data_IF_805550034461
#
_entry.id   IF_805550034461
#
_cell.length_a   1.000
_cell.length_b   1.000
_cell.length_c   1.000
_cell.angle_alpha   90.00
_cell.angle_beta   90.00
_cell.angle_gamma   90.00
#
_symmetry.space_group_name_H-M   'P 1'
#
loop_
_entity.id
_entity.type
_entity.pdbx_description
1 polymer ?
#
# COMPACT_ATOMS: atom_id res chain seq x y z
N UNK A 1 -10.00 34.62 -16.68
CA UNK A 1 -9.51 35.59 -17.77
C UNK A 1 -9.98 35.23 -18.91
N UNK A 2 -10.41 36.28 -19.76
CA UNK A 2 -11.27 36.40 -20.93
C UNK A 2 -10.08 35.52 -21.96
N UNK A 3 -10.41 35.26 -22.98
CA UNK A 3 -9.80 34.72 -24.17
C UNK A 3 -8.78 35.78 -25.15
N UNK A 4 -9.52 37.31 -25.20
CA UNK A 4 -8.68 38.27 -25.73
C UNK A 4 -7.78 38.49 -25.17
N UNK A 5 -7.74 38.47 -23.53
CA UNK A 5 -5.98 38.96 -22.70
C UNK A 5 -5.10 37.94 -22.32
N UNK A 6 -5.78 36.51 -23.22
CA UNK A 6 -4.53 35.72 -23.55
C UNK A 6 -3.70 35.96 -24.51
N UNK A 7 -4.26 36.40 -25.61
CA UNK A 7 -3.71 36.95 -26.94
C UNK A 7 -2.92 37.43 -27.20
N UNK A 8 -3.89 39.17 -26.12
CA UNK A 8 -2.83 40.38 -25.72
C UNK A 8 -1.61 39.40 -25.24
N UNK A 9 -1.05 39.07 -23.98
CA UNK A 9 -0.15 38.70 -23.72
C UNK A 9 0.72 38.01 -24.48
N UNK A 10 0.57 36.90 -25.26
CA UNK A 10 1.24 36.26 -26.21
C UNK A 10 1.59 37.08 -27.27
N UNK A 11 1.02 37.77 -27.78
CA UNK A 11 1.68 39.09 -28.56
C UNK A 11 2.43 39.40 -28.01
N UNK A 12 2.51 40.28 -26.94
CA UNK A 12 3.60 41.29 -25.98
C UNK A 12 4.80 40.39 -25.94
N UNK A 13 4.26 39.08 -25.65
CA UNK A 13 6.05 38.09 -25.22
C UNK A 13 6.58 38.11 -26.92
N UNK A 14 6.07 37.66 -27.99
CA UNK A 14 6.38 37.55 -29.09
C UNK A 14 7.30 38.61 -29.88
N UNK A 15 6.78 39.80 -29.11
CA UNK A 15 7.27 41.19 -29.52
C UNK A 15 8.46 41.50 -28.83
N UNK A 16 8.82 41.14 -27.66
CA UNK A 16 9.49 41.14 -26.72
C UNK A 16 10.93 40.53 -27.53
N UNK A 17 10.53 39.24 -27.53
CA UNK A 17 11.80 38.04 -28.44
C UNK A 17 11.83 38.67 -29.82
N UNK A 18 12.10 39.62 -30.06
CA UNK A 18 12.94 40.25 -31.39
C UNK A 18 13.07 39.45 -32.32
N UNK A 19 12.12 38.45 -32.33
CA UNK A 19 11.75 37.67 -34.12
C UNK A 19 11.05 38.23 -34.93
N UNK A 20 11.28 38.58 -36.02
CA UNK A 20 10.47 38.93 -37.32
C UNK A 20 10.21 38.06 -38.12
N UNK A 21 9.30 38.05 -38.62
CA UNK A 21 8.61 36.99 -39.44
C UNK A 21 9.34 36.77 -40.78
N UNK A 22 9.68 35.42 -41.05
CA UNK A 22 10.47 35.70 -42.76
C UNK A 22 9.19 35.26 -43.58
N UNK A 23 9.62 36.48 -44.44
CA UNK A 23 9.01 36.17 -45.90
C UNK A 23 9.10 35.09 -46.69
N UNK A 24 7.82 34.91 -47.69
CA UNK A 24 7.93 33.56 -48.16
C UNK A 24 9.08 33.44 -49.96
N UNK A 25 10.18 32.51 -49.49
CA UNK A 25 10.71 31.51 -50.41
C UNK A 25 10.30 30.81 -51.24
N UNK A 26 10.24 31.01 -52.95
CA UNK A 26 9.74 30.01 -53.43
C UNK A 26 10.75 28.68 -53.44
N UNK A 27 11.04 27.78 -52.85
CA UNK A 27 12.08 26.47 -53.05
C UNK A 27 10.94 25.18 -53.88
N UNK A 28 11.57 24.95 -54.93
CA UNK A 28 10.70 23.87 -56.10
C UNK A 28 11.16 22.84 -55.02
N UNK A 29 10.68 21.99 -54.29
CA UNK A 29 10.87 20.46 -53.61
C UNK A 29 9.95 19.67 -54.19
N UNK A 30 10.62 18.63 -54.83
CA UNK A 30 9.54 17.72 -55.02
C UNK A 30 8.58 17.31 -54.56
N UNK A 31 7.30 16.89 -55.09
CA UNK A 31 6.30 16.73 -54.32
C UNK A 31 6.64 14.70 -54.15
N UNK A 32 7.41 14.11 -52.77
CA UNK A 32 7.48 12.65 -52.74
C UNK A 32 6.15 12.53 -52.35
N UNK A 33 5.26 12.29 -52.16
CA UNK A 33 4.08 11.68 -51.18
C UNK A 33 4.24 10.94 -50.50
N UNK A 34 5.16 11.09 -49.31
CA UNK A 34 5.06 10.29 -48.19
C UNK A 34 3.46 10.43 -47.53
N UNK A 35 2.31 9.53 -48.17
CA UNK A 35 1.22 8.82 -47.74
C UNK A 35 1.48 7.64 -47.19
N UNK A 36 2.63 8.16 -45.56
CA UNK A 36 2.45 6.71 -44.86
C UNK A 36 1.15 7.04 -44.07
N UNK A 37 -0.05 6.41 -43.57
CA UNK A 37 -0.79 5.72 -43.06
C UNK A 37 -0.06 6.49 -42.03
N UNK A 38 -0.83 7.20 -40.57
CA UNK A 38 0.00 7.39 -39.66
C UNK A 38 -0.88 5.91 -39.05
N UNK A 39 -0.30 4.69 -39.22
CA UNK A 39 -0.70 3.50 -38.07
C UNK A 39 -0.66 4.00 -36.80
N UNK A 40 -1.95 4.01 -36.26
CA UNK A 40 -1.88 3.63 -34.97
C UNK A 40 -0.82 3.11 -34.39
N UNK A 41 -0.03 3.69 -33.33
CA UNK A 41 0.85 3.21 -32.00
C UNK A 41 -0.05 1.87 -31.69
N UNK A 42 -0.43 0.62 -32.26
CA UNK A 42 -0.65 -0.93 -31.39
C UNK A 42 0.39 -0.82 -30.73
N UNK A 43 0.19 -0.46 -29.61
CA UNK A 43 1.11 -0.82 -28.29
C UNK A 43 0.50 -2.84 -28.39
N UNK A 44 1.25 -3.49 -29.49
CA UNK A 44 1.19 -4.57 -29.21
C UNK A 44 1.45 -5.27 -28.17
N UNK A 45 1.91 -4.93 -27.18
CA UNK A 45 2.43 -5.53 -25.69
C UNK A 45 1.74 -4.99 -24.56
N UNK A 46 0.93 -5.01 -23.81
CA UNK A 46 0.70 -3.75 -22.40
C UNK A 46 1.77 -4.29 -21.48
N UNK A 47 3.13 -3.75 -20.93
CA UNK A 47 3.70 -4.58 -19.87
C UNK A 47 2.94 -5.17 -18.42
N UNK A 48 2.02 -4.21 -18.43
CA UNK A 48 1.02 -4.79 -17.12
C UNK A 48 0.48 -5.92 -16.98
N UNK A 49 0.55 -6.04 -18.29
CA UNK A 49 -0.67 -7.86 -19.41
C UNK A 49 0.28 -9.07 -18.14
N UNK A 50 -1.04 -9.89 -17.70
CA UNK A 50 -0.73 -11.40 -17.58
C UNK A 50 0.08 -11.79 -18.32
N UNK A 51 0.45 -11.94 -20.06
CA UNK A 51 1.15 -11.96 -21.11
C UNK A 51 2.66 -11.74 -20.69
N UNK A 52 2.80 -10.23 -20.48
CA UNK A 52 3.90 -9.52 -20.00
C UNK A 52 4.68 -10.39 -19.09
N UNK A 53 3.85 -10.76 -17.55
CA UNK A 53 4.16 -11.18 -16.83
C UNK A 53 4.70 -12.76 -16.61
N UNK A 54 4.14 -13.55 -17.87
CA UNK A 54 4.59 -14.70 -17.93
C UNK A 54 5.52 -14.93 -18.88
N UNK A 55 5.96 -13.89 -19.73
CA UNK A 55 6.88 -14.08 -20.69
C UNK A 55 8.15 -14.91 -20.28
N UNK A 56 8.77 -15.49 -20.85
CA UNK A 56 10.20 -16.50 -20.98
C UNK A 56 11.22 -15.86 -22.12
N UNK A 57 12.10 -15.20 -21.58
CA UNK A 57 13.02 -14.64 -22.52
C UNK A 57 14.65 -15.39 -22.23
N UNK A 58 14.51 -16.49 -22.10
CA UNK A 58 15.83 -17.59 -21.98
C UNK A 58 16.33 -17.79 -23.47
N UNK A 59 17.19 -17.57 -24.16
CA UNK A 59 17.54 -17.82 -25.41
C UNK A 59 18.48 -19.33 -25.50
N UNK A 60 18.05 -19.67 -26.54
CA UNK A 60 18.15 -21.41 -26.35
C UNK A 60 18.12 -22.31 -25.14
N UNK A 61 17.33 -22.20 -24.37
CA UNK A 61 17.07 -22.89 -23.40
C UNK A 61 17.05 -24.45 -23.48
N UNK A 62 17.87 -24.88 -22.75
CA UNK A 62 18.53 -26.80 -21.87
C UNK A 62 17.06 -27.50 -22.78
N UNK A 63 16.09 -27.01 -21.38
CA UNK A 63 14.70 -27.41 -21.28
C UNK A 63 13.75 -26.33 -21.19
N UNK A 64 13.03 -25.93 -22.35
CA UNK A 64 12.15 -25.00 -22.64
C UNK A 64 10.91 -25.16 -21.64
N UNK A 65 10.01 -26.28 -22.03
CA UNK A 65 9.29 -26.94 -21.08
C UNK A 65 9.05 -26.62 -19.08
N UNK A 66 10.58 -27.00 -18.72
CA UNK A 66 10.69 -27.02 -17.92
C UNK A 66 10.81 -25.32 -17.17
N UNK A 67 11.31 -24.23 -18.13
CA UNK A 67 11.83 -22.90 -17.91
C UNK A 67 9.62 -21.86 -17.27
N UNK A 68 9.03 -23.14 -18.60
CA UNK A 68 7.67 -23.11 -18.27
C UNK A 68 6.57 -23.35 -16.98
N UNK A 69 7.80 -24.37 -16.58
CA UNK A 69 7.38 -24.34 -15.06
C UNK A 69 7.58 -24.52 -13.74
N UNK A 70 8.97 -23.77 -13.77
CA UNK A 70 9.48 -22.20 -13.38
C UNK A 70 9.07 -21.26 -12.66
N UNK A 71 8.27 -20.82 -14.43
CA UNK A 71 7.57 -19.39 -14.22
C UNK A 71 6.04 -19.22 -13.43
N UNK A 72 5.85 -20.52 -13.55
CA UNK A 72 4.46 -20.90 -12.88
C UNK A 72 4.19 -20.94 -11.62
N UNK A 73 5.43 -20.93 -10.89
CA UNK A 73 5.78 -21.63 -9.39
C UNK A 73 6.33 -20.88 -9.03
N UNK A 74 6.30 -19.48 -9.23
CA UNK A 74 6.67 -18.17 -8.40
C UNK A 74 5.82 -17.13 -9.19
N UNK A 75 5.96 -15.69 -8.31
CA UNK A 75 5.57 -15.16 -8.58
C UNK A 75 6.67 -13.66 -8.82
N UNK A 76 8.23 -14.57 -8.45
CA UNK A 76 9.60 -13.74 -8.84
C UNK A 76 9.68 -13.64 -10.30
N UNK A 77 10.13 -12.74 -10.61
CA UNK A 77 10.44 -12.50 -11.69
C UNK A 77 11.74 -13.35 -12.59
N UNK A 78 11.54 -15.09 -12.76
CA UNK A 78 12.53 -15.60 -13.22
C UNK A 78 12.13 -15.88 -14.97
N UNK A 79 13.47 -17.04 -15.24
CA UNK A 79 13.24 -16.95 -16.99
C UNK A 79 13.05 -15.84 -17.63
N UNK A 80 13.53 -14.31 -17.42
CA UNK A 80 13.87 -13.64 -18.34
C UNK A 80 14.91 -13.72 -19.37
N UNK A 81 16.10 -14.39 -19.07
CA UNK A 81 16.91 -14.73 -19.70
C UNK A 81 18.05 -13.65 -19.54
N UNK A 82 19.28 -13.09 -20.61
CA UNK A 82 19.85 -12.24 -20.06
C UNK A 82 20.86 -11.83 -21.84
N UNK A 83 21.00 -10.55 -21.74
CA UNK A 83 21.89 -10.12 -22.73
C UNK A 83 23.43 -9.97 -22.46
N UNK A 84 24.08 -10.20 -22.09
CA UNK A 84 25.69 -10.60 -21.99
C UNK A 84 25.33 -10.94 -20.42
N UNK A 85 25.55 -10.13 -19.28
CA UNK A 85 25.92 -10.28 -18.10
C UNK A 85 24.31 -9.31 -17.40
N UNK A 86 23.77 -8.84 -18.51
CA UNK A 86 22.31 -7.47 -18.17
C UNK A 86 21.67 -8.02 -18.55
N UNK A 87 20.20 -7.80 -17.74
CA UNK A 87 18.94 -7.83 -18.17
C UNK A 87 18.41 -7.69 -19.55
N UNK A 88 17.72 -8.35 -19.83
CA UNK A 88 16.77 -8.23 -21.39
C UNK A 88 16.10 -7.18 -21.46
N UNK A 89 15.71 -6.23 -22.42
CA UNK A 89 15.22 -5.07 -22.71
C UNK A 89 13.45 -5.33 -22.37
N UNK A 90 12.88 -6.14 -22.63
CA UNK A 90 11.54 -6.22 -21.94
C UNK A 90 11.21 -6.51 -20.52
N UNK A 91 12.65 -7.49 -20.10
CA UNK A 91 12.41 -7.14 -18.26
C UNK A 91 12.75 -6.13 -17.88
N UNK A 92 13.84 -5.46 -18.40
CA UNK A 92 14.10 -4.27 -17.67
C UNK A 92 12.62 -2.81 -17.87
N UNK A 93 12.00 -3.18 -19.31
CA UNK A 93 10.83 -1.99 -19.37
C UNK A 93 9.86 -2.49 -18.42
N UNK A 94 9.18 -3.73 -18.51
CA UNK A 94 8.71 -4.22 -17.16
C UNK A 94 9.08 -4.16 -15.97
N UNK A 95 10.13 -3.98 -15.39
CA UNK A 95 10.61 -3.75 -14.15
C UNK A 95 10.43 -1.86 -13.82
N UNK A 96 10.34 -1.25 -14.78
CA UNK A 96 10.58 0.15 -14.56
C UNK A 96 9.11 0.18 -14.45
N UNK A 97 7.98 0.08 -15.26
CA UNK A 97 6.57 0.44 -15.49
C UNK A 97 6.07 -0.46 -14.73
N UNK A 98 6.56 -1.43 -13.32
CA UNK A 98 5.87 -2.10 -12.26
C UNK A 98 6.59 -0.70 -10.86
N UNK A 99 7.58 -0.29 -11.47
CA UNK A 99 8.16 0.44 -10.16
C UNK A 99 7.22 1.94 -10.75
N UNK A 100 7.08 2.57 -12.11
CA UNK A 100 6.55 3.92 -11.91
C UNK A 100 4.77 3.59 -11.14
N UNK A 101 4.47 2.46 -10.90
CA UNK A 101 2.91 2.31 -10.62
C UNK A 101 3.41 2.25 -8.96
N UNK A 102 4.45 1.23 -8.66
CA UNK A 102 4.37 1.27 -7.19
C UNK A 102 4.62 2.49 -6.46
N UNK A 103 5.47 2.89 -7.07
CA UNK A 103 5.94 4.48 -6.61
C UNK A 103 4.81 5.66 -5.67
N UNK A 104 3.57 5.20 -7.39
CA UNK A 104 2.40 6.31 -7.28
C UNK A 104 1.25 5.53 -5.41
N UNK A 105 1.62 4.36 -5.48
CA UNK A 105 0.87 3.77 -4.24
C UNK A 105 1.22 4.09 -3.17
N UNK A 106 2.25 4.62 -2.79
CA UNK A 106 2.92 5.21 -1.68
C UNK A 106 2.13 6.14 -0.83
N UNK A 107 1.84 7.13 -1.98
CA UNK A 107 1.72 8.58 -2.07
C UNK A 107 -0.06 8.39 -1.77
N UNK A 108 -0.87 6.85 -2.45
CA UNK A 108 -2.20 7.16 -2.47
C UNK A 108 -2.74 7.39 -0.96
N UNK A 109 -3.67 7.48 -0.76
CA UNK A 109 -4.65 7.85 0.68
C UNK A 109 -6.25 7.31 0.75
N UNK A 110 -6.06 6.57 1.48
CA UNK A 110 -7.58 6.28 1.90
C UNK A 110 -8.75 7.80 1.86
N UNK A 111 -9.90 7.53 1.47
CA UNK A 111 -10.86 8.79 1.11
C UNK A 111 -11.25 8.71 2.63
N UNK A 112 -11.89 10.05 3.26
CA UNK A 112 -12.39 10.09 4.24
C UNK A 112 -13.83 9.18 4.46
N UNK A 113 -14.33 9.14 3.45
CA UNK A 113 -15.92 9.10 3.00
C UNK A 113 -16.13 7.03 2.96
N UNK A 114 -14.68 6.05 2.73
CA UNK A 114 -14.31 5.04 2.54
C UNK A 114 -14.46 4.44 3.89
N UNK A 115 -13.59 5.39 5.01
CA UNK A 115 -13.76 5.45 6.27
C UNK A 115 -15.00 5.32 7.02
N UNK A 116 -15.61 6.39 6.45
CA UNK A 116 -16.93 6.56 7.09
C UNK A 116 -18.16 5.85 6.44
N UNK A 117 -18.23 5.05 5.69
CA UNK A 117 -19.01 4.09 4.85
C UNK A 117 -19.04 2.71 5.36
N UNK A 118 -17.44 2.41 5.92
CA UNK A 118 -17.31 1.41 6.83
C UNK A 118 -17.91 1.35 8.46
N UNK A 119 -18.74 2.70 8.92
CA UNK A 119 -18.80 2.21 9.92
C UNK A 119 -17.82 3.06 11.39
N UNK A 120 -16.55 3.22 11.00
CA UNK A 120 -15.01 3.51 11.50
C UNK A 120 -15.15 4.84 11.90
N UNK A 121 -14.72 4.82 13.66
CA UNK A 121 -14.09 6.25 13.94
C UNK A 121 -12.90 6.14 13.12
N UNK A 122 -12.38 7.63 12.50
CA UNK A 122 -11.36 8.25 12.14
C UNK A 122 -10.80 9.02 13.26
N UNK A 123 -9.56 8.86 13.31
CA UNK A 123 -8.50 9.37 14.05
C UNK A 123 -7.03 9.58 13.75
N UNK A 124 -6.66 10.66 14.39
CA UNK A 124 -5.40 10.69 13.62
C UNK A 124 -3.65 10.93 14.69
N UNK A 125 -3.16 10.47 13.86
CA UNK A 125 -1.86 10.80 14.66
C UNK A 125 -1.19 11.94 14.81
N UNK A 126 -0.09 12.63 15.10
CA UNK A 126 0.23 13.76 15.27
C UNK A 126 0.68 14.38 13.56
N UNK A 127 0.50 13.44 12.60
CA UNK A 127 1.15 13.99 11.10
C UNK A 127 -0.29 14.63 10.56
N UNK A 128 0.27 15.68 9.98
CA UNK A 128 -1.29 16.50 9.13
C UNK A 128 -0.90 15.61 7.85
N UNK A 129 0.16 15.48 7.45
CA UNK A 129 -0.26 14.78 5.79
C UNK A 129 1.14 14.03 5.01
N UNK A 130 0.95 12.85 4.11
CA UNK A 130 1.69 11.78 3.78
C UNK A 130 3.10 12.22 3.63
N UNK A 131 3.41 13.56 3.42
CA UNK A 131 4.82 13.64 3.28
C UNK A 131 5.81 13.56 4.58
N UNK A 132 5.33 14.22 5.34
CA UNK A 132 5.57 14.14 7.10
C UNK A 132 5.70 12.95 7.59
N UNK A 133 4.28 12.17 7.14
CA UNK A 133 4.75 10.44 7.47
C UNK A 133 5.65 9.96 7.18
N UNK A 134 6.54 10.12 6.20
CA UNK A 134 6.99 9.50 5.37
C UNK A 134 8.45 9.80 5.93
N UNK A 135 9.01 10.83 6.86
CA UNK A 135 9.72 11.60 7.02
C UNK A 135 9.89 11.65 8.55
N UNK A 136 8.61 11.31 9.36
CA UNK A 136 8.71 11.90 10.60
C UNK A 136 7.98 10.46 11.36
N UNK A 137 8.54 9.49 11.59
CA UNK A 137 8.39 7.98 12.32
C UNK A 137 8.19 8.09 13.41
N UNK A 138 8.60 9.48 14.24
CA UNK A 138 8.21 9.92 15.55
C UNK A 138 6.84 10.60 16.34
N UNK A 139 6.54 10.96 14.91
CA UNK A 139 5.05 11.60 15.38
C UNK A 139 4.14 10.69 14.70
N UNK A 140 4.49 10.02 13.69
CA UNK A 140 3.50 8.68 13.39
C UNK A 140 3.14 7.40 14.35
N UNK A 141 3.90 7.54 15.33
CA UNK A 141 3.86 6.88 16.47
C UNK A 141 2.81 6.90 17.68
N UNK A 142 2.62 8.66 17.60
CA UNK A 142 1.91 8.89 19.10
C UNK A 142 0.69 9.68 18.24
N UNK A 143 -0.69 9.73 18.76
CA UNK A 143 -2.25 10.95 18.61
C UNK A 143 -1.74 11.99 19.11
N UNK A 144 -2.64 12.36 18.21
CA UNK A 144 -2.51 13.96 18.10
C UNK A 144 -3.74 14.09 19.94
N UNK A 145 -3.77 15.17 20.54
CA UNK A 145 -4.60 15.70 21.60
C UNK A 145 -6.26 15.79 21.75
N UNK A 146 -6.88 15.53 20.31
CA UNK A 146 -7.78 15.54 19.34
C UNK A 146 -8.34 13.75 19.93
N UNK A 147 -7.72 13.01 18.83
CA UNK A 147 -7.85 11.84 19.16
C UNK A 147 -7.60 10.95 20.87
N UNK A 148 -6.49 11.45 21.39
CA UNK A 148 -7.01 10.89 22.68
C UNK A 148 -7.78 11.03 23.43
N UNK A 149 -8.72 11.90 23.35
CA UNK A 149 -9.86 12.76 23.96
C UNK A 149 -10.90 11.78 22.92
N UNK A 150 -10.88 11.62 21.81
CA UNK A 150 -12.27 11.03 21.23
C UNK A 150 -12.20 9.34 21.12
N UNK A 151 -11.32 9.02 21.44
CA UNK A 151 -11.27 7.56 21.79
C UNK A 151 -11.14 7.31 23.43
N UNK A 152 -11.33 8.20 24.21
CA UNK A 152 -11.95 7.99 25.70
C UNK A 152 -13.49 8.35 25.52
N UNK A 153 -13.88 9.28 25.24
CA UNK A 153 -15.38 9.68 24.71
C UNK A 153 -16.21 8.47 23.97
N UNK A 154 -15.30 7.77 22.82
CA UNK A 154 -16.41 7.45 22.27
C UNK A 154 -15.73 5.80 22.22
N UNK A 155 -14.67 4.87 22.31
CA UNK A 155 -14.78 3.45 22.44
C UNK A 155 -14.47 3.01 23.91
N UNK A 156 -14.93 1.84 24.13
CA UNK A 156 -15.42 1.40 25.21
C UNK A 156 -13.89 0.57 26.20
N UNK A 157 -13.96 1.31 27.41
CA UNK A 157 -12.80 1.17 28.27
C UNK A 157 -12.55 -0.12 28.78
N UNK A 158 -11.24 -0.91 28.97
CA UNK A 158 -10.92 -2.11 29.25
C UNK A 158 -11.40 -3.05 28.45
N UNK A 159 -11.00 -3.51 26.84
CA UNK A 159 -11.37 -4.58 26.52
C UNK A 159 -10.78 -5.36 26.63
N UNK A 160 -10.73 -6.58 26.66
CA UNK A 160 -9.82 -7.63 26.44
C UNK A 160 -8.82 -7.79 25.33
N UNK A 161 -9.29 -7.38 23.99
CA UNK A 161 -9.30 -7.21 22.59
C UNK A 161 -9.12 -6.12 21.94
N UNK A 162 -8.52 -5.23 21.53
CA UNK A 162 -8.70 -3.95 20.85
C UNK A 162 -8.38 -4.36 19.30
N UNK A 163 -9.28 -4.01 18.37
CA UNK A 163 -8.66 -3.59 16.99
C UNK A 163 -8.72 -2.10 16.73
N UNK A 164 -7.20 -2.24 15.65
CA UNK A 164 -7.12 -0.99 15.06
C UNK A 164 -6.74 -1.06 13.65
N UNK A 165 -7.43 -0.44 12.94
CA UNK A 165 -7.29 -0.43 11.48
C UNK A 165 -5.90 1.10 11.01
N UNK A 166 -4.87 1.07 10.32
CA UNK A 166 -4.13 2.03 9.81
C UNK A 166 -4.01 1.80 8.54
N UNK A 167 -3.69 2.99 7.38
CA UNK A 167 -3.20 2.97 5.85
C UNK A 167 -1.65 2.65 6.40
N UNK A 168 -0.81 2.98 7.33
CA UNK A 168 0.25 2.40 7.18
C UNK A 168 1.07 3.49 6.19
N UNK A 169 1.84 2.45 4.99
CA UNK A 169 2.81 2.85 4.15
C UNK A 169 1.81 2.43 2.64
N UNK A 170 0.51 1.70 2.88
CA UNK A 170 -0.32 1.13 1.73
C UNK A 170 -1.40 1.38 2.10
N UNK A 171 -2.12 2.33 1.27
CA UNK A 171 -3.36 2.56 1.19
C UNK A 171 -4.24 1.15 0.71
N UNK A 172 -3.37 0.72 -0.37
CA UNK A 172 -4.35 -0.26 -1.06
C UNK A 172 -4.53 -1.56 -0.12
N UNK A 173 -3.18 -2.18 0.92
CA UNK A 173 -3.07 -3.55 1.59
C UNK A 173 -4.73 -3.00 2.49
N UNK A 174 -5.05 -1.79 3.16
CA UNK A 174 -6.67 -1.95 3.59
C UNK A 174 -7.74 -2.11 2.40
N UNK A 175 -7.72 -1.09 1.60
CA UNK A 175 -9.11 -0.96 0.60
C UNK A 175 -9.14 -2.42 0.22
N UNK A 176 -8.32 -3.13 -0.21
CA UNK A 176 -8.68 -4.46 -0.80
C UNK A 176 -9.16 -5.45 0.07
N UNK A 177 -8.12 -5.54 1.03
CA UNK A 177 -8.50 -6.89 1.68
C UNK A 177 -9.37 -6.31 2.88
N UNK A 178 -10.48 -5.73 3.47
CA UNK A 178 -11.01 -4.96 4.40
C UNK A 178 -12.39 -5.91 4.57
N UNK A 179 -13.27 -6.07 3.38
CA UNK A 179 -14.57 -6.40 3.45
C UNK A 179 -14.25 -8.20 4.30
N UNK A 180 -12.98 -8.62 3.53
CA UNK A 180 -12.48 -10.16 3.92
C UNK A 180 -11.89 -10.45 5.30
N UNK A 181 -11.53 -9.29 5.49
CA UNK A 181 -10.41 -9.96 7.40
C UNK A 181 -11.25 -9.47 7.97
N UNK A 182 -12.22 -8.44 8.12
CA UNK A 182 -12.85 -7.25 9.57
C UNK A 182 -13.86 -7.66 9.92
N UNK A 183 -14.75 -8.16 8.98
CA UNK A 183 -16.10 -8.96 9.30
C UNK A 183 -15.77 -10.08 10.27
N UNK A 184 -15.01 -11.38 9.78
CA UNK A 184 -14.98 -12.50 10.21
C UNK A 184 -14.25 -12.15 11.51
N UNK A 185 -12.74 -11.52 11.74
CA UNK A 185 -12.30 -11.07 12.73
C UNK A 185 -13.01 -11.15 14.15
N UNK A 186 -14.03 -9.64 13.78
CA UNK A 186 -14.84 -9.04 14.64
C UNK A 186 -15.53 -10.07 15.37
N UNK A 187 -16.42 -11.06 14.33
CA UNK A 187 -17.34 -12.47 14.62
C UNK A 187 -16.34 -13.03 15.30
N UNK A 188 -15.27 -13.36 15.18
CA UNK A 188 -14.46 -14.57 15.65
C UNK A 188 -14.37 -14.35 16.98
N UNK A 189 -13.98 -13.20 17.12
CA UNK A 189 -13.13 -12.55 18.93
C UNK A 189 -14.56 -12.52 19.04
N UNK A 190 -16.00 -12.07 19.21
CA UNK A 190 -17.16 -12.16 20.16
C UNK A 190 -17.61 -13.46 19.92
N UNK A 191 -17.84 -14.54 18.84
CA UNK A 191 -18.01 -16.04 18.90
C UNK A 191 -16.85 -16.56 19.95
N UNK A 192 -15.44 -16.01 20.42
CA UNK A 192 -14.80 -16.18 21.24
C UNK A 192 -15.30 -16.31 23.09
N UNK A 193 -15.91 -15.49 22.69
CA UNK A 193 -16.73 -15.08 23.98
C UNK A 193 -15.76 -13.48 24.82
N UNK A 194 -14.89 -13.11 24.33
CA UNK A 194 -14.03 -11.56 24.36
C UNK A 194 -14.50 -10.47 24.85
N UNK A 195 -14.46 -9.75 25.82
CA UNK A 195 -14.95 -8.52 25.55
C UNK A 195 -14.06 -7.83 24.51
N UNK A 196 -14.94 -7.42 23.34
CA UNK A 196 -14.23 -6.72 22.05
C UNK A 196 -14.16 -5.10 22.02
N UNK A 197 -13.57 -4.49 21.63
CA UNK A 197 -13.03 -3.11 21.60
C UNK A 197 -14.00 -2.64 20.63
N UNK A 198 -14.41 -1.28 20.70
CA UNK A 198 -15.07 -0.26 19.66
C UNK A 198 -13.76 -0.35 18.00
N UNK A 199 -13.82 -1.01 17.36
CA UNK A 199 -12.60 -0.87 16.26
C UNK A 199 -12.45 0.81 15.54
N UNK A 200 -11.29 0.75 15.24
CA UNK A 200 -11.21 2.68 14.99
C UNK A 200 -10.09 2.25 13.68
N UNK A 201 -10.34 3.61 12.99
CA UNK A 201 -9.35 3.64 12.19
C UNK A 201 -8.16 4.86 12.50
N UNK A 202 -6.56 4.98 12.47
CA UNK A 202 -5.93 5.90 12.72
C UNK A 202 -5.08 6.47 11.61
N UNK A 203 -5.28 7.61 10.83
CA UNK A 203 -4.52 7.91 9.77
C UNK A 203 -3.20 8.43 10.03
N UNK A 204 -2.16 8.11 9.32
CA UNK A 204 -0.67 8.08 9.16
C UNK A 204 -0.41 7.50 10.93
N UNK A 205 -0.69 6.03 11.22
CA UNK A 205 -0.09 5.60 12.35
C UNK A 205 1.03 4.41 11.52
N UNK A 206 2.17 4.78 12.75
CA UNK A 206 2.80 3.36 12.10
C UNK A 206 2.85 2.19 13.92
N UNK A 207 2.91 1.51 13.49
CA UNK A 207 2.85 0.18 14.65
C UNK A 207 2.74 0.89 16.21
N UNK A 208 4.13 1.42 16.98
CA UNK A 208 4.14 1.57 18.05
C UNK A 208 2.81 2.64 18.56
N UNK A 209 2.54 3.22 17.35
CA UNK A 209 1.01 3.99 17.84
C UNK A 209 0.00 2.71 19.09
N UNK A 210 -0.09 1.25 18.42
CA UNK A 210 -0.76 0.85 19.39
C UNK A 210 -0.53 0.59 21.71
N UNK A 211 0.75 1.19 22.08
CA UNK A 211 1.11 1.48 22.78
C UNK A 211 0.29 2.21 23.55
N UNK A 212 0.16 3.23 22.87
CA UNK A 212 -0.60 4.34 23.35
C UNK A 212 -1.65 4.41 23.48
N UNK A 213 -2.55 3.64 22.30
CA UNK A 213 -3.96 3.02 22.43
C UNK A 213 -3.86 2.06 23.89
N UNK A 214 -3.15 1.02 23.24
CA UNK A 214 -3.97 0.28 24.62
C UNK A 214 -3.50 0.74 26.14
N UNK A 215 -2.32 1.63 26.18
CA UNK A 215 -2.43 2.40 27.80
C UNK A 215 -3.59 3.30 27.88
N UNK A 216 -4.05 4.07 26.60
CA UNK A 216 -6.03 4.87 27.01
C UNK A 216 -6.72 4.00 27.30
N UNK A 217 -6.86 2.96 26.59
CA UNK A 217 -8.24 2.19 26.65
C UNK A 217 -8.23 1.23 27.39
N UNK A 218 -6.84 1.17 28.12
CA UNK A 218 -6.60 -0.13 28.88
C UNK A 218 -7.14 -1.64 28.82
N UNK A 219 -6.55 -1.50 27.10
CA UNK A 219 -6.84 -2.91 26.51
C UNK A 219 -5.54 -3.71 26.97
N UNK A 220 -6.06 -5.14 26.91
CA UNK A 220 -5.81 -6.71 27.08
C UNK A 220 -4.76 -7.30 26.14
N UNK A 221 -5.08 -6.60 24.72
CA UNK A 221 -4.57 -7.20 23.65
C UNK A 221 -4.70 -6.10 22.52
N UNK A 222 -4.21 -5.57 21.83
CA UNK A 222 -4.15 -4.78 20.95
C UNK A 222 -3.74 -5.35 19.62
N UNK A 223 -4.26 -5.07 18.83
CA UNK A 223 -4.23 -5.73 17.19
C UNK A 223 -4.15 -4.82 16.46
N UNK A 224 -2.98 -4.30 15.58
CA UNK A 224 -3.21 -3.48 14.86
C UNK A 224 -3.13 -4.18 13.11
N UNK A 225 -3.80 -4.18 12.49
CA UNK A 225 -3.81 -4.26 11.63
C UNK A 225 -3.11 -2.67 10.27
N UNK A 226 -2.01 -3.21 9.82
CA UNK A 226 -1.61 -1.87 8.94
C UNK A 226 -0.81 -2.55 7.41
N UNK A 227 -0.94 -1.51 6.80
CA UNK A 227 -0.28 -1.69 5.22
C UNK A 227 1.28 -1.33 5.37
N UNK A 228 1.79 -2.77 5.26
CA UNK A 228 2.99 -2.67 4.22
C UNK A 228 3.53 -1.72 3.54
N UNK A 229 4.69 -1.66 3.76
CA UNK A 229 5.87 -0.87 2.49
C UNK A 229 5.22 -1.27 1.03
N UNK A 230 4.90 -0.88 -0.08
CA UNK A 230 4.73 -1.25 -1.24
C UNK A 230 5.66 -2.35 -1.88
N UNK A 231 5.27 -3.20 -2.61
CA UNK A 231 6.38 -3.86 -3.57
C UNK A 231 6.44 -3.23 -4.71
N UNK A 232 7.15 -4.11 -5.34
CA UNK A 232 7.45 -3.65 -7.08
C UNK A 232 6.61 -4.00 -7.46
N UNK A 233 5.63 -5.08 -7.34
CA UNK A 233 4.84 -6.08 -8.01
C UNK A 233 3.22 -6.28 -7.57
N UNK A 234 3.67 -5.74 -6.41
CA UNK A 234 2.08 -5.42 -5.77
C UNK A 234 1.65 -4.90 -4.73
N UNK A 235 1.01 -4.32 -3.69
CA UNK A 235 0.96 -3.05 -2.52
C UNK A 235 -0.05 -3.29 -1.86
N UNK A 236 -0.68 -4.26 -1.76
CA UNK A 236 -1.47 -4.98 -1.06
C UNK A 236 -1.70 -5.85 0.12
N UNK A 237 -0.10 -5.94 0.70
CA UNK A 237 0.19 -6.96 1.79
C UNK A 237 -0.01 -6.06 2.77
N UNK A 238 -0.76 -6.35 3.64
CA UNK A 238 -1.18 -6.34 4.85
C UNK A 238 -0.49 -7.05 5.87
N UNK A 239 0.03 -6.55 7.16
CA UNK A 239 0.68 -6.61 8.16
C UNK A 239 -0.55 -6.65 9.57
N UNK A 240 -0.33 -7.95 10.55
CA UNK A 240 -1.06 -7.95 11.63
C UNK A 240 0.15 -7.53 12.75
N UNK A 241 -0.06 -6.50 13.35
CA UNK A 241 1.25 -6.21 14.62
C UNK A 241 0.04 -6.48 16.24
N UNK A 242 0.53 -7.51 17.15
CA UNK A 242 -0.27 -7.52 18.13
C UNK A 242 1.06 -8.27 19.29
N UNK A 243 0.05 -7.50 20.18
CA UNK A 243 0.81 -7.56 21.51
C UNK A 243 -0.28 -7.39 22.63
N UNK A 244 0.64 -7.72 23.70
CA UNK A 244 -0.67 -8.24 25.53
C UNK A 244 -0.35 -6.80 26.24
N UNK A 245 -1.08 -6.59 26.73
CA UNK A 245 -1.10 -5.17 27.68
C UNK A 245 -0.01 -4.10 27.15
N UNK A 246 0.42 -3.66 26.47
CA UNK A 246 1.54 -3.02 26.16
C UNK A 246 1.29 -1.71 27.00
N UNK A 247 2.74 -1.19 26.76
CA UNK A 247 2.54 0.30 27.81
C UNK A 247 3.93 0.95 27.04
N UNK A 248 4.09 2.21 26.72
CA UNK A 248 4.71 3.01 26.01
C UNK A 248 6.28 3.41 26.30
N UNK A 249 6.03 3.21 27.84
CA UNK A 249 7.73 2.90 28.51
C UNK A 249 8.55 1.74 28.63
N UNK A 250 8.08 0.45 28.17
CA UNK A 250 8.33 -0.56 28.73
C UNK A 250 8.12 -1.68 27.66
N UNK A 251 7.38 -1.82 26.50
CA UNK A 251 7.29 -2.68 25.80
C UNK A 251 8.07 -1.98 24.32
N UNK A 252 8.86 -3.25 24.04
CA UNK A 252 10.11 -3.19 23.11
C UNK A 252 9.30 -4.21 21.88
N UNK A 253 9.70 -4.21 20.26
CA UNK A 253 9.00 -4.47 18.84
C UNK A 253 9.31 -5.79 19.64
N UNK A 254 10.19 -6.71 19.99
CA UNK A 254 10.19 -8.09 20.09
C UNK A 254 8.58 -8.54 21.25
N UNK A 255 8.34 -7.99 21.65
CA UNK A 255 7.06 -8.56 22.55
C UNK A 255 5.82 -8.40 21.71
N UNK A 256 6.28 -7.89 20.49
CA UNK A 256 5.09 -8.14 19.28
C UNK A 256 4.75 -9.25 18.87
N UNK A 257 3.84 -10.18 18.45
CA UNK A 257 3.42 -11.29 17.49
C UNK A 257 3.24 -10.74 16.27
N UNK A 258 3.90 -11.11 15.17
CA UNK A 258 3.90 -10.43 13.67
C UNK A 258 3.21 -11.39 12.91
N UNK A 259 2.10 -11.43 12.39
CA UNK A 259 1.55 -11.90 11.06
C UNK A 259 1.63 -10.97 10.05
N UNK A 260 2.43 -11.26 8.86
CA UNK A 260 2.67 -10.52 7.74
C UNK A 260 1.77 -11.18 6.39
N UNK A 261 2.27 -10.42 5.24
CA UNK A 261 1.84 -10.98 4.13
C UNK A 261 0.49 -11.27 3.81
N UNK A 262 -0.62 -11.19 4.31
CA UNK A 262 -1.86 -11.32 4.52
C UNK A 262 -2.15 -10.21 2.97
N UNK A 263 -2.48 -10.94 2.43
CA UNK A 263 -3.47 -10.49 1.13
C UNK A 263 -3.22 -12.01 0.13
N UNK A 264 -4.48 -12.16 -0.87
CA UNK A 264 -4.22 -12.98 -1.85
C UNK A 264 -3.23 -13.89 -2.47
N UNK A 265 -2.18 -13.48 -2.94
CA UNK A 265 -0.55 -13.55 -2.95
C UNK A 265 -0.09 -14.50 -1.53
N UNK A 266 -0.33 -14.17 -0.93
CA UNK A 266 0.03 -14.82 0.40
C UNK A 266 -0.38 -15.42 1.49
N UNK A 267 -1.21 -15.04 2.53
CA UNK A 267 -2.24 -16.26 3.67
C UNK A 267 -3.44 -15.61 2.98
N UNK A 268 -4.37 -16.19 2.56
CA UNK A 268 -6.01 -15.33 2.48
C UNK A 268 -6.10 -14.41 3.29
N UNK A 269 -6.69 -13.20 3.78
CA UNK A 269 -7.52 -12.47 4.33
C UNK A 269 -8.30 -12.87 5.32
N UNK A 270 -9.60 -13.98 4.80
CA UNK A 270 -10.80 -14.88 4.96
C UNK A 270 -10.13 -15.39 6.30
N UNK A 271 -8.70 -16.39 6.14
CA UNK A 271 -7.61 -17.81 7.08
C UNK A 271 -6.84 -16.68 7.91
N UNK A 272 -6.04 -15.15 7.82
CA UNK A 272 -5.43 -14.99 8.50
C UNK A 272 -5.97 -14.10 9.43
N UNK A 273 -7.54 -13.78 9.67
CA UNK A 273 -8.73 -13.42 10.61
C UNK A 273 -8.85 -14.70 11.43
N UNK A 274 -8.75 -15.80 11.00
CA UNK A 274 -9.16 -17.33 12.08
C UNK A 274 -7.91 -17.05 12.71
N UNK A 275 -6.47 -16.99 11.93
CA UNK A 275 -5.13 -17.07 12.51
C UNK A 275 -5.74 -16.06 13.81
N UNK A 276 -5.60 -14.91 13.57
CA UNK A 276 -5.79 -13.58 14.39
C UNK A 276 -6.58 -14.19 15.65
N UNK A 277 -7.67 -14.88 15.54
CA UNK A 277 -8.55 -14.89 16.60
C UNK A 277 -7.77 -15.84 17.40
N UNK A 278 -7.48 -17.03 17.07
CA UNK A 278 -6.81 -17.87 17.79
C UNK A 278 -5.64 -17.22 18.59
N UNK A 279 -4.72 -16.47 17.89
CA UNK A 279 -3.35 -15.92 18.45
C UNK A 279 -3.89 -15.07 19.91
N UNK A 280 -5.03 -14.01 19.51
CA UNK A 280 -5.99 -12.91 20.44
C UNK A 280 -5.91 -14.18 21.53
N UNK A 281 -6.31 -14.98 21.72
CA UNK A 281 -7.06 -16.10 22.63
C UNK A 281 -5.45 -16.65 23.17
N UNK A 282 -4.59 -17.32 22.71
CA UNK A 282 -3.19 -17.69 23.30
C UNK A 282 -2.75 -16.32 24.27
N UNK A 283 -2.69 -15.23 23.58
CA UNK A 283 -1.82 -14.51 24.12
C UNK A 283 -2.97 -14.18 25.87
N UNK A 284 -4.47 -13.73 25.51
CA UNK A 284 -5.03 -13.81 26.64
C UNK A 284 -4.57 -15.08 27.78
N UNK A 285 -4.29 -15.84 27.43
CA UNK A 285 -4.15 -17.19 28.42
C UNK A 285 -3.36 -17.12 28.76
N UNK A 286 -2.35 -16.93 28.10
CA UNK A 286 -0.71 -17.46 28.44
C UNK A 286 -0.47 -15.16 29.29
N UNK A 287 -0.93 -14.95 28.88
CA UNK A 287 -0.67 -13.19 29.66
C UNK A 287 0.79 -12.67 28.87
N UNK A 288 0.83 -12.92 27.60
CA UNK A 288 1.84 -13.16 27.07
C UNK A 288 1.90 -12.55 25.54
N UNK A 289 2.97 -12.26 24.31
CA UNK A 289 3.06 -12.02 23.04
C UNK A 289 4.33 -11.46 22.62
N UNK A 290 4.76 -11.73 21.17
CA UNK A 290 5.55 -12.04 20.96
C UNK A 290 6.74 -13.04 21.27
N UNK A 291 8.12 -12.97 21.77
CA UNK A 291 8.84 -13.69 22.09
C UNK A 291 8.78 -14.23 23.33
N UNK A 292 7.94 -14.03 23.44
CA UNK A 292 7.58 -14.35 25.20
C UNK A 292 6.33 -15.27 25.01
N UNK A 293 5.37 -15.89 23.97
CA UNK A 293 4.60 -16.93 23.94
C UNK A 293 5.19 -18.44 24.05
N UNK A 294 4.52 -19.08 24.83
CA UNK A 294 5.05 -20.31 24.40
C UNK A 294 4.10 -21.30 22.94
N UNK A 295 4.69 -22.10 22.42
CA UNK A 295 4.48 -22.34 20.99
C UNK A 295 3.12 -23.62 21.33
#
# INVERSE_FOLDING_TARGET
MDQKQIEEIVRSVMASMGQAAPAPSEAKCATTTCTTPVTSESCALDLGSAEAKAWIGVENPHRADVLTELRRSTVALVCTGRAGPRPRTQALLRFLADHSRSKDTVLKEVPEEWVKAQGLLEVRSEISDKNLYLTRPDMGRRLCAEAVEALKAQCVANPDVQVVISDGLSTDAITVNYEEILPPLMAGLKQAGLKVGTPFFVRYGRVKIEDQIGEILGAKVVILLVGERPGLGQSESLSCYAVYSPRMATTVEADRTCISNIHQGGTPPVEAAAVIVDLAKRMLEQKASGINMTR
#
